data_IF_901515091993
#
_entry.id   IF_901515091993
#
_cell.length_a   1.000
_cell.length_b   1.000
_cell.length_c   1.000
_cell.angle_alpha   90.00
_cell.angle_beta   90.00
_cell.angle_gamma   90.00
#
_symmetry.space_group_name_H-M   'P 1'
#
loop_
_entity.id
_entity.type
_entity.pdbx_description
1 polymer ?
#
# COMPACT_ATOMS: atom_id res chain seq x y z
N UNK A 1 -3.74 38.07 8.28
CA UNK A 1 -3.04 37.04 7.05
C UNK A 1 -1.70 36.33 7.77
N UNK A 2 -2.08 34.68 7.28
CA UNK A 2 -1.30 33.70 7.77
C UNK A 2 0.09 33.75 7.14
N UNK A 3 1.48 34.28 7.26
CA UNK A 3 3.08 34.26 6.76
C UNK A 3 3.10 33.07 7.09
N UNK A 4 2.79 32.52 5.78
CA UNK A 4 3.72 30.78 5.37
C UNK A 4 5.45 31.46 5.67
N UNK A 5 5.73 30.82 6.73
CA UNK A 5 7.22 30.85 6.78
C UNK A 5 8.22 29.78 6.09
N UNK A 6 8.41 30.04 4.99
CA UNK A 6 9.37 29.41 3.69
C UNK A 6 10.63 28.75 5.30
N UNK A 7 10.63 27.84 5.61
CA UNK A 7 11.72 27.54 6.33
C UNK A 7 12.66 27.33 5.77
N UNK A 8 13.78 28.04 6.58
CA UNK A 8 15.68 27.95 6.16
C UNK A 8 15.87 27.59 5.34
N UNK A 9 17.01 27.61 4.53
CA UNK A 9 17.48 27.36 3.63
C UNK A 9 18.22 25.86 4.08
N UNK A 10 17.81 24.90 4.46
CA UNK A 10 18.66 23.87 4.76
C UNK A 10 18.87 23.50 3.32
N UNK A 11 19.98 23.43 3.03
CA UNK A 11 20.98 22.91 2.15
C UNK A 11 20.06 21.23 2.23
N UNK A 12 19.87 20.54 1.16
CA UNK A 12 19.76 19.47 1.32
C UNK A 12 21.08 18.60 1.03
N UNK A 13 21.18 17.80 2.06
CA UNK A 13 22.61 16.72 2.51
C UNK A 13 21.83 15.71 1.48
N UNK A 14 23.01 15.61 0.46
CA UNK A 14 22.59 14.19 -0.05
C UNK A 14 23.01 13.02 0.50
N UNK A 15 23.85 13.29 1.44
CA UNK A 15 24.16 11.97 2.28
C UNK A 15 23.68 11.81 3.47
N UNK A 16 22.45 12.24 3.72
CA UNK A 16 21.27 12.37 4.71
C UNK A 16 20.12 11.86 3.76
N UNK A 17 19.17 10.80 4.46
CA UNK A 17 18.67 10.23 4.12
C UNK A 17 17.30 11.29 4.11
N UNK A 18 16.75 11.57 3.20
CA UNK A 18 15.86 13.18 3.30
C UNK A 18 14.75 12.99 3.97
N UNK A 19 14.43 11.99 5.01
CA UNK A 19 12.81 11.58 5.48
C UNK A 19 13.37 10.90 6.98
N UNK A 20 14.60 11.32 7.43
CA UNK A 20 15.19 11.25 9.26
C UNK A 20 14.99 12.56 9.58
N UNK A 21 13.90 12.30 10.56
CA UNK A 21 13.70 13.50 11.39
C UNK A 21 14.98 14.13 12.15
N UNK A 22 15.22 15.63 12.62
CA UNK A 22 16.21 15.46 13.98
C UNK A 22 16.70 14.81 14.46
N UNK A 23 16.47 14.19 15.19
CA UNK A 23 16.17 12.80 16.08
C UNK A 23 16.94 11.61 15.87
N UNK A 24 16.61 11.45 14.14
CA UNK A 24 17.01 10.28 13.83
C UNK A 24 16.35 9.43 13.46
N UNK A 25 15.10 9.52 13.92
CA UNK A 25 13.54 9.06 13.42
C UNK A 25 13.07 9.11 11.95
N UNK A 26 12.67 7.76 11.31
CA UNK A 26 12.19 8.18 9.99
C UNK A 26 10.94 9.33 10.10
N UNK A 27 10.99 10.24 9.37
CA UNK A 27 10.02 11.16 9.25
C UNK A 27 8.67 10.88 8.40
N UNK A 28 9.67 9.82 7.66
CA UNK A 28 8.46 9.06 6.59
C UNK A 28 8.74 7.63 6.66
N UNK A 29 7.62 7.20 7.48
CA UNK A 29 7.92 5.69 7.50
C UNK A 29 7.11 4.55 5.78
N UNK A 30 7.98 4.25 5.17
CA UNK A 30 7.71 3.82 3.31
C UNK A 30 7.02 2.69 3.80
N UNK A 31 7.51 1.87 5.18
CA UNK A 31 6.56 0.44 5.49
C UNK A 31 5.13 0.79 5.92
N UNK A 32 4.45 1.86 6.48
CA UNK A 32 3.07 2.12 6.83
C UNK A 32 2.24 2.01 5.43
N UNK A 33 1.52 1.66 5.74
CA UNK A 33 -0.08 1.75 5.01
C UNK A 33 -0.21 3.41 4.73
N UNK A 34 -0.51 4.29 3.60
CA UNK A 34 -1.02 5.22 3.07
C UNK A 34 -2.83 4.77 4.12
N UNK A 35 -2.93 5.53 4.83
CA UNK A 35 -4.01 5.01 5.75
C UNK A 35 -4.50 6.60 6.88
N UNK A 36 -5.76 6.55 7.89
CA UNK A 36 -5.65 7.21 8.78
C UNK A 36 -4.15 7.63 9.88
N UNK A 37 -4.23 8.49 9.86
CA UNK A 37 -3.57 8.72 11.68
C UNK A 37 -4.23 8.91 12.67
N UNK A 38 -2.90 8.94 13.26
CA UNK A 38 -3.61 9.02 14.93
C UNK A 38 -4.37 10.01 15.01
N UNK A 39 -4.43 11.37 14.65
CA UNK A 39 -5.10 12.19 14.68
C UNK A 39 -6.62 11.79 14.38
N UNK A 40 -7.30 10.86 13.35
CA UNK A 40 -8.46 10.62 12.35
C UNK A 40 -8.53 9.76 13.21
N UNK A 41 -8.25 8.66 14.12
CA UNK A 41 -8.40 7.77 14.31
C UNK A 41 -9.14 8.25 16.02
N UNK A 42 -8.33 9.21 16.66
CA UNK A 42 -8.95 9.86 17.40
C UNK A 42 -10.46 10.79 17.37
N UNK A 43 -10.24 11.44 16.55
CA UNK A 43 -11.98 11.93 15.25
C UNK A 43 -12.54 11.28 15.40
N UNK A 44 -12.77 9.65 14.96
CA UNK A 44 -13.26 8.62 14.61
C UNK A 44 -14.34 8.60 16.15
N UNK A 45 -13.23 8.07 17.07
CA UNK A 45 -13.66 8.07 18.29
C UNK A 45 -14.46 8.72 18.68
N UNK A 46 -14.01 10.53 19.45
CA UNK A 46 -14.89 11.24 19.46
C UNK A 46 -16.69 11.02 18.78
N UNK A 47 -16.22 10.61 17.23
CA UNK A 47 -17.40 11.12 16.46
C UNK A 47 -18.37 9.41 16.85
N UNK A 48 -17.81 8.83 17.81
CA UNK A 48 -18.36 7.49 17.43
C UNK A 48 -18.32 6.37 16.60
N UNK A 49 -17.51 6.51 15.72
CA UNK A 49 -17.14 5.67 14.42
C UNK A 49 -16.12 4.20 14.62
N UNK A 50 -16.68 3.58 14.17
CA UNK A 50 -15.39 2.39 14.29
C UNK A 50 -14.81 2.07 13.20
N UNK A 51 -13.05 1.96 12.92
CA UNK A 51 -12.35 1.67 12.16
C UNK A 51 -12.80 0.61 11.29
N UNK A 52 -13.07 0.45 10.25
CA UNK A 52 -13.07 -0.77 9.47
C UNK A 52 -12.17 -1.50 9.72
N UNK A 53 -13.08 -3.33 9.71
CA UNK A 53 -11.80 -4.07 10.38
C UNK A 53 -11.13 -4.64 8.58
N UNK A 54 -9.65 -4.14 8.46
CA UNK A 54 -8.98 -3.99 7.40
C UNK A 54 -8.88 -5.52 6.87
N UNK A 55 -8.44 -6.62 7.91
CA UNK A 55 -8.01 -7.81 7.56
C UNK A 55 -9.11 -8.31 7.10
N UNK A 56 -10.13 -8.72 8.07
CA UNK A 56 -11.35 -9.61 7.50
C UNK A 56 -12.11 -9.20 6.17
N UNK A 57 -11.66 -7.75 5.39
CA UNK A 57 -11.92 -6.64 4.29
C UNK A 57 -11.14 -7.52 3.33
N UNK A 58 -9.84 -7.39 3.69
CA UNK A 58 -8.63 -8.17 2.45
C UNK A 58 -8.78 -9.78 2.54
N UNK A 59 -8.71 -10.50 3.47
CA UNK A 59 -9.47 -12.15 3.16
C UNK A 59 -10.73 -11.72 2.12
N UNK A 60 -11.46 -11.15 2.33
CA UNK A 60 -12.98 -11.34 1.84
C UNK A 60 -12.60 -11.44 0.14
N UNK A 61 -12.02 -10.19 -0.42
CA UNK A 61 -11.70 -9.99 -1.61
C UNK A 61 -11.29 -10.80 -2.21
N UNK A 62 -10.24 -11.56 -1.45
CA UNK A 62 -9.03 -12.50 -2.32
C UNK A 62 -10.08 -13.75 -2.14
N UNK A 63 -10.43 -13.51 -1.37
CA UNK A 63 -11.54 -15.06 -1.27
C UNK A 63 -12.14 -15.30 -2.92
N UNK A 64 -13.01 -14.11 -3.13
CA UNK A 64 -13.80 -13.00 -3.57
C UNK A 64 -13.44 -13.69 -5.69
N UNK A 65 -12.09 -12.89 -5.30
CA UNK A 65 -10.77 -13.23 -6.65
C UNK A 65 -10.90 -14.69 -6.50
N UNK A 66 -10.78 -15.70 -6.09
CA UNK A 66 -10.04 -17.03 -5.61
C UNK A 66 -11.56 -17.82 -5.94
N UNK A 67 -12.32 -17.26 -5.57
CA UNK A 67 -14.08 -18.07 -5.99
C UNK A 67 -13.93 -17.93 -7.87
N UNK A 68 -13.93 -16.72 -7.82
CA UNK A 68 -14.20 -16.80 -9.51
C UNK A 68 -12.97 -16.76 -10.31
N UNK A 69 -11.97 -17.39 -10.14
CA UNK A 69 -10.66 -17.98 -10.71
C UNK A 69 -11.39 -19.60 -10.51
N UNK A 70 -11.76 -19.97 -10.38
CA UNK A 70 -12.38 -21.63 -9.99
C UNK A 70 -13.66 -21.57 -10.33
N UNK A 71 -14.40 -20.67 -10.42
CA UNK A 71 -15.48 -20.91 -11.13
C UNK A 71 -15.78 -20.78 -12.78
N UNK A 72 -14.55 -20.00 -12.81
CA UNK A 72 -14.10 -19.71 -14.25
C UNK A 72 -13.51 -21.47 -14.85
N UNK A 73 -13.13 -22.06 -14.02
CA UNK A 73 -11.79 -23.06 -14.89
C UNK A 73 -10.37 -22.35 -15.41
N UNK A 74 -9.76 -21.05 -14.31
CA UNK A 74 -8.77 -20.71 -14.58
C UNK A 74 -8.03 -20.89 -13.69
N UNK A 75 -6.34 -20.96 -14.02
CA UNK A 75 -5.36 -21.24 -13.60
C UNK A 75 -5.17 -20.01 -12.72
N UNK A 76 -5.01 -18.92 -12.42
CA UNK A 76 -4.87 -17.88 -12.06
C UNK A 76 -5.37 -16.46 -13.12
N UNK A 77 -5.41 -15.45 -12.50
CA UNK A 77 -5.69 -14.60 -12.55
C UNK A 77 -4.78 -13.24 -12.39
N UNK A 78 -3.92 -12.57 -13.73
CA UNK A 78 -2.27 -11.89 -13.63
C UNK A 78 -3.59 -10.32 -13.82
N UNK A 79 -2.91 -9.65 -12.86
CA UNK A 79 -3.61 -8.14 -12.45
C UNK A 79 -2.49 -7.20 -12.83
N UNK A 80 -2.81 -6.28 -13.99
CA UNK A 80 -1.83 -4.98 -14.34
C UNK A 80 -2.81 -3.66 -14.20
N UNK A 81 -3.74 -3.82 -14.06
CA UNK A 81 -4.61 -2.37 -13.13
C UNK A 81 -4.23 -1.86 -11.68
N UNK A 82 -3.50 -0.74 -11.78
CA UNK A 82 -3.48 -0.60 -9.72
C UNK A 82 -5.13 -0.66 -9.05
N UNK A 83 -5.69 -0.56 -9.19
CA UNK A 83 -6.65 -0.80 -8.61
C UNK A 83 -7.28 -2.10 -8.41
N UNK A 84 -7.43 -3.13 -9.89
CA UNK A 84 -7.36 -4.38 -9.08
C UNK A 84 -6.28 -4.74 -8.51
N UNK A 85 -4.76 -4.76 -8.71
CA UNK A 85 -3.88 -4.91 -7.56
C UNK A 85 -4.35 -4.15 -6.30
N UNK A 86 -4.77 -3.39 -6.33
CA UNK A 86 -5.30 -2.67 -4.83
C UNK A 86 -6.28 -3.71 -4.11
N UNK A 87 -7.26 -3.90 -4.76
CA UNK A 87 -8.42 -4.89 -4.29
C UNK A 87 -7.75 -6.23 -3.78
N UNK A 88 -6.98 -6.97 -4.89
CA UNK A 88 -6.27 -8.09 -4.12
C UNK A 88 -5.30 -7.76 -3.43
N UNK A 89 -4.86 -7.07 -2.92
CA UNK A 89 -3.93 -7.17 -2.19
C UNK A 89 -3.72 -5.73 -1.13
N UNK A 90 -4.52 -5.00 -1.14
CA UNK A 90 -4.31 -3.55 -0.54
C UNK A 90 -3.14 -2.40 -0.94
N UNK A 91 -2.45 -3.15 -1.39
CA UNK A 91 -0.80 -2.73 -1.60
C UNK A 91 -0.78 -0.95 -2.43
N UNK A 92 -0.50 0.18 -2.29
CA UNK A 92 -1.02 1.21 -2.84
C UNK A 92 0.28 1.44 -3.88
N UNK A 93 1.52 1.00 -3.38
CA UNK A 93 2.87 1.82 -4.38
C UNK A 93 2.63 2.02 -5.28
N UNK A 94 2.64 3.37 -6.09
CA UNK A 94 3.40 4.08 -6.65
C UNK A 94 1.93 3.56 -7.90
N UNK A 95 0.19 4.10 -7.54
CA UNK A 95 -0.35 3.35 -8.56
C UNK A 95 -0.82 4.62 -9.25
N UNK A 96 -0.35 6.15 -9.35
CA UNK A 96 -0.59 6.79 -10.92
C UNK A 96 0.51 6.86 -11.86
N UNK A 97 1.88 5.99 -11.02
CA UNK A 97 2.68 5.74 -12.57
C UNK A 97 2.47 4.47 -13.06
N UNK A 98 1.75 3.76 -12.52
CA UNK A 98 1.09 2.27 -13.41
C UNK A 98 0.16 2.41 -14.25
N UNK A 99 -0.65 3.37 -13.95
CA UNK A 99 -1.93 3.65 -14.99
C UNK A 99 -1.55 3.89 -16.50
N UNK A 100 -0.17 4.43 -16.23
CA UNK A 100 0.42 5.12 -17.64
C UNK A 100 1.73 3.87 -18.26
N UNK A 101 2.11 3.03 -17.17
CA UNK A 101 2.97 2.13 -17.54
C UNK A 101 2.84 0.97 -16.40
N UNK A 102 2.36 -0.30 -17.12
CA UNK A 102 2.08 -1.84 -16.51
C UNK A 102 3.45 -2.28 -16.43
N UNK A 103 4.23 -1.57 -15.37
CA UNK A 103 5.20 -2.11 -14.38
C UNK A 103 5.32 -2.82 -13.58
N UNK A 104 4.04 -2.65 -13.28
CA UNK A 104 3.83 -3.91 -11.70
C UNK A 104 2.77 -4.55 -12.48
N UNK A 105 2.55 -6.09 -11.43
CA UNK A 105 1.48 -7.07 -11.46
C UNK A 105 1.34 -7.55 -10.69
N UNK A 106 0.51 -8.14 -10.57
CA UNK A 106 -0.33 -9.63 -9.17
C UNK A 106 -0.50 -10.43 -9.85
N UNK A 107 0.14 -11.63 -9.53
CA UNK A 107 -0.76 -12.69 -9.91
C UNK A 107 -1.61 -13.44 -8.68
N UNK A 108 -2.92 -13.92 -8.40
CA UNK A 108 -3.81 -14.68 -8.10
C UNK A 108 -3.92 -15.60 -8.10
N UNK A 109 -3.07 -16.71 -7.39
CA UNK A 109 -3.53 -18.00 -7.82
C UNK A 109 -4.95 -18.72 -7.13
N UNK A 110 -5.50 -19.27 -7.38
CA UNK A 110 -6.92 -20.53 -7.31
C UNK A 110 -7.12 -20.44 -5.97
N UNK A 111 -5.74 -20.53 -4.85
CA UNK A 111 -5.78 -20.54 -3.32
C UNK A 111 -4.46 -20.07 -3.13
N UNK A 112 -4.33 -19.70 -1.96
CA UNK A 112 -3.14 -19.37 -1.24
C UNK A 112 -2.72 -17.62 -1.31
N UNK A 113 -1.47 -17.30 -1.18
CA UNK A 113 -1.27 -15.70 -1.13
C UNK A 113 -0.80 -15.59 -2.81
N UNK A 114 -1.14 -14.24 -2.93
CA UNK A 114 -0.66 -13.49 -3.83
C UNK A 114 0.80 -13.27 -3.81
N UNK A 115 1.14 -12.62 -5.37
CA UNK A 115 2.60 -12.91 -5.88
C UNK A 115 2.43 -11.62 -6.46
N UNK A 116 3.37 -10.66 -6.37
CA UNK A 116 2.95 -9.27 -6.28
C UNK A 116 4.53 -9.02 -7.42
N UNK A 117 4.77 -8.65 -8.38
CA UNK A 117 5.96 -8.16 -8.94
C UNK A 117 5.75 -6.74 -9.32
N UNK A 118 6.70 -6.20 -8.07
CA UNK A 118 6.97 -4.72 -7.71
C UNK A 118 8.45 -4.33 -8.81
N UNK A 119 8.49 -3.15 -8.37
CA UNK A 119 9.55 -2.22 -8.97
C UNK A 119 10.98 -2.77 -8.25
N UNK A 120 12.08 -2.81 -8.72
CA UNK A 120 13.26 -3.18 -8.07
C UNK A 120 13.35 -2.11 -6.72
N UNK A 121 14.17 -3.04 -6.14
CA UNK A 121 14.07 -2.44 -4.27
C UNK A 121 12.82 -1.71 -3.85
N UNK A 122 11.48 -2.55 -4.07
CA UNK A 122 10.33 -1.49 -3.60
C UNK A 122 10.15 -2.95 -2.99
N UNK A 123 9.75 -4.06 -2.71
CA UNK A 123 9.65 -5.04 -1.89
C UNK A 123 8.57 -5.13 -0.56
N UNK A 124 9.99 -3.89 0.08
CA UNK A 124 9.46 -3.58 1.40
C UNK A 124 8.24 -2.73 1.49
N UNK A 125 7.57 -2.25 0.55
CA UNK A 125 6.59 -1.16 0.52
C UNK A 125 5.14 -2.14 0.51
N UNK A 126 5.33 -3.66 0.14
CA UNK A 126 4.53 -4.70 0.43
C UNK A 126 4.80 -5.70 1.35
N UNK A 127 5.78 -5.70 1.91
CA UNK A 127 6.31 -7.04 2.35
C UNK A 127 5.53 -7.08 3.70
N UNK A 128 4.56 -6.03 4.33
CA UNK A 128 3.88 -6.25 5.42
C UNK A 128 2.34 -6.36 5.44
N UNK A 129 2.01 -6.60 4.08
CA UNK A 129 0.58 -6.88 3.97
C UNK A 129 -0.03 -8.82 4.19
N UNK A 130 -0.25 -9.46 4.43
CA UNK A 130 -0.51 -10.65 5.08
C UNK A 130 -0.77 -11.27 4.03
N UNK A 131 -1.66 -11.10 2.99
CA UNK A 131 -2.06 -11.89 1.81
C UNK A 131 -0.91 -11.86 0.95
N UNK A 132 0.30 -10.96 0.67
CA UNK A 132 0.93 -11.37 -0.09
C UNK A 132 1.78 -12.04 0.45
N UNK A 133 2.26 -13.23 -0.55
CA UNK A 133 3.26 -14.16 -0.17
C UNK A 133 4.84 -14.06 -0.77
N UNK A 134 5.02 -13.32 -2.11
CA UNK A 134 5.77 -13.36 -2.52
C UNK A 134 6.07 -11.63 -2.98
N UNK A 135 7.33 -10.97 -3.21
CA UNK A 135 7.27 -9.58 -4.16
C UNK A 135 8.71 -9.67 -4.70
#
# INVERSE_FOLDING_TARGET
MNSFVVGSNRKIDPSRRAHLQGDGTPADNDRVEIGPTGLAFSEWQEAGLTPPDLPSLREYRLARLQEQIIAHDCAGLLLFDPLNIRYATDSTNMQLWIAHNAARACFVPPSGKVILFDFHSCAHLSAHLPLVGEV
#
